data_IF_670533284516
#
_entry.id   IF_670533284516
#
_cell.length_a   1.000
_cell.length_b   1.000
_cell.length_c   1.000
_cell.angle_alpha   90.00
_cell.angle_beta   90.00
_cell.angle_gamma   90.00
#
_symmetry.space_group_name_H-M   'P 1'
#
loop_
_entity.id
_entity.type
_entity.pdbx_description
1 polymer ?
#
# COMPACT_ATOMS: atom_id res chain seq x y z
N UNK A 1 12.59 -1.95 15.38
CA UNK A 1 10.62 -1.65 15.66
C UNK A 1 11.04 -0.21 15.76
N UNK A 2 11.57 0.87 16.41
CA UNK A 2 11.52 1.89 16.39
C UNK A 2 11.91 2.68 15.05
N UNK A 3 13.32 2.34 14.12
CA UNK A 3 13.56 3.15 13.07
C UNK A 3 12.46 2.66 11.61
N UNK A 4 11.63 1.42 11.93
CA UNK A 4 10.94 1.31 10.83
C UNK A 4 9.64 2.52 11.02
N UNK A 5 9.23 2.46 12.30
CA UNK A 5 8.46 3.52 12.76
C UNK A 5 8.50 4.99 12.33
N UNK A 6 10.10 4.98 12.58
CA UNK A 6 10.33 6.64 12.56
C UNK A 6 9.98 6.95 11.30
N UNK A 7 10.80 6.15 10.25
CA UNK A 7 10.26 6.29 9.08
C UNK A 7 9.09 6.58 8.37
N UNK A 8 8.33 5.61 8.60
CA UNK A 8 6.74 5.31 8.34
C UNK A 8 6.27 6.66 8.93
N UNK A 9 6.65 7.37 10.43
CA UNK A 9 5.68 8.20 10.70
C UNK A 9 6.32 9.34 9.64
N UNK A 10 7.63 9.89 9.80
CA UNK A 10 8.44 10.84 9.26
C UNK A 10 7.85 10.97 7.65
N UNK A 11 7.61 9.37 6.75
CA UNK A 11 7.29 9.80 5.48
C UNK A 11 6.07 10.46 5.65
N UNK A 12 4.81 9.90 6.37
CA UNK A 12 3.49 10.43 6.29
C UNK A 12 3.21 11.45 7.05
N UNK A 13 3.92 12.25 7.85
CA UNK A 13 4.14 13.30 7.83
C UNK A 13 4.78 14.71 6.42
N UNK A 14 6.15 14.19 6.05
CA UNK A 14 6.56 14.85 4.55
C UNK A 14 5.42 14.74 3.90
N UNK A 15 4.61 13.81 3.41
CA UNK A 15 3.27 13.41 2.38
C UNK A 15 1.97 14.26 2.71
N UNK A 16 1.78 14.10 4.13
CA UNK A 16 1.08 15.49 4.60
C UNK A 16 1.03 17.06 4.67
N UNK A 17 2.30 17.19 4.41
CA UNK A 17 3.13 18.28 4.44
C UNK A 17 2.81 18.99 2.87
N UNK A 18 3.53 18.23 2.05
CA UNK A 18 2.88 18.08 0.73
C UNK A 18 1.67 18.22 0.18
N UNK A 19 0.92 17.06 0.64
CA UNK A 19 -0.78 17.66 0.74
C UNK A 19 -1.34 19.01 0.47
N UNK A 20 -0.91 19.20 1.89
CA UNK A 20 -1.32 20.85 2.34
C UNK A 20 -0.59 21.67 1.30
N UNK A 21 0.43 21.64 0.99
CA UNK A 21 1.15 22.86 0.56
C UNK A 21 0.37 22.31 -1.15
N UNK A 22 0.34 21.27 -1.57
CA UNK A 22 -0.69 21.27 -2.69
C UNK A 22 -2.17 22.34 -2.84
N UNK A 23 -3.09 22.06 -1.30
CA UNK A 23 -3.99 22.17 -1.04
C UNK A 23 -4.25 23.95 -1.27
N UNK A 24 -2.85 24.47 -0.50
CA UNK A 24 -2.53 26.21 -0.44
C UNK A 24 -2.50 26.49 -1.63
N UNK A 25 -1.63 25.90 -2.24
CA UNK A 25 -1.28 26.44 -3.97
C UNK A 25 -2.21 26.42 -4.78
N UNK A 26 -3.66 26.54 -4.51
CA UNK A 26 -4.38 27.04 -5.64
C UNK A 26 -4.00 28.19 -6.49
N UNK A 27 -3.89 27.42 -7.97
CA UNK A 27 -3.31 28.15 -8.73
C UNK A 27 -1.97 28.10 -9.38
N UNK A 28 -0.73 27.43 -8.66
CA UNK A 28 0.62 27.04 -8.88
C UNK A 28 0.99 25.46 -9.02
N UNK A 29 0.72 25.17 -10.92
CA UNK A 29 1.29 23.63 -10.33
C UNK A 29 2.10 23.28 -10.56
N UNK A 30 2.33 22.64 -9.01
CA UNK A 30 3.77 21.93 -8.99
C UNK A 30 3.96 21.12 -9.59
N UNK A 31 4.81 20.53 -10.61
CA UNK A 31 4.98 19.44 -11.53
C UNK A 31 4.40 18.37 -10.41
N UNK A 32 3.73 16.91 -11.13
CA UNK A 32 3.89 15.57 -9.81
C UNK A 32 4.98 15.13 -9.57
N UNK A 33 5.35 15.52 -8.76
CA UNK A 33 6.44 14.53 -7.95
C UNK A 33 5.93 13.20 -7.72
N UNK A 34 6.85 12.20 -7.81
CA UNK A 34 6.26 10.98 -7.28
C UNK A 34 6.92 10.66 -5.45
N UNK A 35 6.73 11.54 -4.50
CA UNK A 35 7.27 11.60 -3.51
C UNK A 35 6.57 10.50 -2.65
N UNK A 36 5.57 9.64 -3.02
CA UNK A 36 4.93 8.48 -2.59
C UNK A 36 5.67 7.26 -2.94
N UNK A 37 6.12 7.29 -4.07
CA UNK A 37 6.99 6.77 -4.20
C UNK A 37 8.29 6.64 -3.65
N UNK A 38 8.83 7.42 -3.89
CA UNK A 38 10.08 8.02 -3.02
C UNK A 38 10.21 7.62 -1.52
N UNK A 39 8.90 8.33 -1.32
CA UNK A 39 9.07 7.43 0.92
C UNK A 39 8.85 5.91 0.87
N UNK A 40 7.91 5.80 -0.21
CA UNK A 40 7.90 3.66 0.13
C UNK A 40 9.05 3.07 -0.27
N UNK A 41 9.80 3.42 -1.45
CA UNK A 41 10.91 3.22 -1.28
C UNK A 41 12.21 3.30 0.10
N UNK A 42 11.90 4.30 0.45
CA UNK A 42 12.47 4.40 1.71
C UNK A 42 12.24 3.52 2.73
N UNK A 43 10.75 2.69 2.90
CA UNK A 43 10.26 2.56 3.41
C UNK A 43 10.46 0.70 3.43
N UNK A 44 10.78 0.94 1.85
CA UNK A 44 10.82 -0.93 1.64
C UNK A 44 12.40 -1.43 2.46
N UNK A 45 13.31 -0.02 2.27
CA UNK A 45 14.93 -0.43 1.65
C UNK A 45 15.04 -0.52 3.82
N UNK A 46 14.55 0.03 4.22
CA UNK A 46 14.33 -0.03 6.30
C UNK A 46 13.39 -1.17 6.59
N UNK A 47 12.47 -2.04 5.64
CA UNK A 47 12.30 -3.01 6.16
C UNK A 47 12.68 -3.77 6.19
N UNK A 48 13.58 -4.06 4.63
CA UNK A 48 14.66 -4.88 4.64
C UNK A 48 15.47 -5.24 5.02
N UNK A 49 16.11 -4.18 5.49
CA UNK A 49 17.19 -3.94 6.43
C UNK A 49 16.94 -4.47 8.04
N UNK A 50 15.64 -4.44 8.14
CA UNK A 50 15.52 -4.88 9.92
C UNK A 50 14.96 -6.19 10.02
N UNK A 51 14.83 -6.73 8.70
CA UNK A 51 14.80 -8.62 8.91
C UNK A 51 15.38 -8.79 10.02
N UNK A 52 15.15 -9.81 10.88
CA UNK A 52 14.99 -10.57 11.93
C UNK A 52 15.12 -12.38 11.21
N UNK A 53 15.47 -12.88 11.59
CA UNK A 53 15.21 -14.56 11.40
C UNK A 53 13.84 -14.70 12.35
N UNK A 54 13.13 -14.22 11.52
CA UNK A 54 11.26 -14.47 11.99
C UNK A 54 11.26 -16.19 11.19
N UNK A 55 10.26 -16.50 12.39
CA UNK A 55 10.06 -17.88 11.81
C UNK A 55 8.77 -17.19 10.32
N UNK A 56 8.00 -16.18 10.30
CA UNK A 56 7.40 -16.03 8.97
C UNK A 56 8.16 -15.18 8.16
N UNK A 57 9.11 -15.90 7.66
CA UNK A 57 9.76 -15.58 6.45
C UNK A 57 8.86 -15.47 4.88
N UNK A 58 7.84 -16.28 4.53
CA UNK A 58 6.96 -16.07 3.69
C UNK A 58 6.22 -15.08 3.39
N UNK A 59 5.10 -14.68 4.78
CA UNK A 59 4.61 -13.30 4.72
C UNK A 59 6.07 -12.22 4.46
N UNK A 60 6.86 -12.03 4.80
CA UNK A 60 8.27 -11.43 4.62
C UNK A 60 8.58 -11.12 3.04
N UNK A 61 8.74 -12.07 2.76
CA UNK A 61 8.83 -12.16 0.97
C UNK A 61 7.52 -11.54 0.58
N UNK A 62 6.60 -12.20 0.52
CA UNK A 62 5.33 -12.03 -0.22
C UNK A 62 5.12 -10.21 0.13
N UNK A 63 5.39 -10.11 1.02
CA UNK A 63 5.27 -8.27 1.60
C UNK A 63 6.10 -7.39 0.90
N UNK A 64 7.35 -7.94 0.91
CA UNK A 64 8.69 -7.57 0.23
C UNK A 64 8.49 -7.30 -1.59
N UNK A 65 7.62 -7.85 -2.11
CA UNK A 65 7.20 -8.45 -3.41
C UNK A 65 6.21 -7.58 -3.75
N UNK A 66 4.96 -7.88 -3.11
CA UNK A 66 4.12 -6.70 -3.10
C UNK A 66 4.53 -5.09 -2.79
N UNK A 67 5.27 -4.74 -2.11
CA UNK A 67 5.58 -3.38 -1.85
C UNK A 67 6.82 -2.90 -2.50
N UNK A 68 7.27 -3.49 -3.47
CA UNK A 68 8.46 -3.08 -4.59
C UNK A 68 7.63 -3.27 -6.05
N UNK A 69 6.46 -4.21 -6.21
CA UNK A 69 5.78 -4.21 -7.20
C UNK A 69 5.16 -2.73 -7.09
N UNK A 70 4.13 -2.28 -6.19
CA UNK A 70 3.74 -0.98 -5.87
C UNK A 70 4.43 0.07 -6.25
N UNK A 71 5.71 -0.09 -6.34
CA UNK A 71 6.80 1.47 -7.17
C UNK A 71 6.43 1.29 -8.25
N UNK A 72 6.09 0.76 -9.35
CA UNK A 72 5.95 0.20 -10.53
C UNK A 72 4.75 0.75 -11.54
N UNK A 73 3.68 0.72 -9.83
CA UNK A 73 2.59 1.23 -10.49
C UNK A 73 2.14 2.78 -10.96
N UNK A 74 3.25 3.31 -10.33
CA UNK A 74 3.48 4.84 -10.48
C UNK A 74 4.36 5.59 -11.98
N UNK A 75 3.48 5.67 -12.61
CA UNK A 75 4.21 6.22 -14.31
C UNK A 75 5.33 7.51 -13.88
N UNK A 76 5.18 8.06 -12.91
CA UNK A 76 5.49 9.09 -12.36
C UNK A 76 7.34 8.64 -12.15
N UNK A 77 6.89 7.96 -11.24
CA UNK A 77 8.31 7.22 -10.42
C UNK A 77 8.93 6.83 -11.35
N UNK A 78 8.37 5.61 -12.72
CA UNK A 78 9.13 4.97 -13.98
C UNK A 78 9.82 5.97 -14.77
N UNK A 79 9.41 7.25 -15.31
CA UNK A 79 9.60 8.05 -15.76
C UNK A 79 11.43 8.71 -15.52
N UNK A 80 11.72 8.47 -14.39
CA UNK A 80 12.84 8.91 -13.38
C UNK A 80 13.98 7.75 -14.02
N UNK A 81 13.25 6.64 -14.61
CA UNK A 81 14.39 5.41 -14.68
C UNK A 81 14.24 4.96 -16.28
N UNK A 82 13.32 5.13 -16.78
CA UNK A 82 13.01 4.80 -18.43
C UNK A 82 12.76 5.91 -19.25
N UNK A 83 12.99 5.08 -20.67
CA UNK A 83 12.91 6.38 -21.21
C UNK A 83 11.88 6.54 -21.96
N UNK A 84 11.11 7.86 -22.84
CA UNK A 84 9.73 7.75 -23.13
C UNK A 84 9.14 7.21 -23.80
N UNK A 85 9.75 6.42 -24.75
CA UNK A 85 8.95 5.72 -25.76
C UNK A 85 8.46 4.42 -25.16
N UNK A 86 9.81 3.44 -23.78
CA UNK A 86 9.32 2.66 -23.09
C UNK A 86 8.27 2.56 -22.01
N UNK A 87 8.08 4.17 -21.40
CA UNK A 87 7.02 4.28 -20.45
C UNK A 87 6.07 3.98 -21.05
N UNK A 88 5.83 4.74 -22.38
CA UNK A 88 4.47 5.05 -23.08
C UNK A 88 4.14 3.46 -23.37
N UNK A 89 5.26 2.42 -23.80
CA UNK A 89 4.92 1.15 -24.05
C UNK A 89 3.97 -0.01 -23.04
N UNK A 90 4.98 0.58 -21.60
CA UNK A 90 4.54 -0.11 -20.12
C UNK A 90 3.29 0.65 -19.79
N UNK A 91 3.12 1.37 -19.93
CA UNK A 91 1.60 2.28 -19.69
C UNK A 91 0.76 1.95 -20.24
N UNK A 92 0.99 1.15 -21.79
CA UNK A 92 -0.68 0.95 -22.71
C UNK A 92 -0.80 -0.50 -22.80
N UNK A 93 0.53 -1.27 -22.22
CA UNK A 93 0.79 -2.79 -22.48
C UNK A 93 0.95 -4.10 -21.11
N UNK A 94 1.28 -2.93 -20.27
CA UNK A 94 2.10 -3.64 -18.63
C UNK A 94 1.24 -3.47 -17.70
N UNK A 95 0.87 -2.22 -17.64
CA UNK A 95 0.49 -1.62 -16.55
C UNK A 95 -0.90 -1.88 -15.77
N UNK A 96 -1.77 -2.78 -16.64
CA UNK A 96 -2.88 -3.19 -16.11
C UNK A 96 -2.63 -4.40 -15.40
N UNK A 97 -1.47 -5.58 -15.92
CA UNK A 97 -0.91 -6.71 -15.93
C UNK A 97 -0.11 -6.31 -14.23
N UNK A 98 0.73 -5.15 -14.30
CA UNK A 98 0.99 -5.11 -12.76
C UNK A 98 0.24 -4.67 -11.46
N UNK A 99 -1.20 -3.84 -12.23
CA UNK A 99 -2.29 -3.60 -11.15
C UNK A 99 -2.72 -5.10 -10.72
N UNK A 100 -3.35 -5.57 -11.31
CA UNK A 100 -3.72 -7.41 -11.24
C UNK A 100 -2.88 -8.03 -10.14
N UNK A 101 -1.52 -7.90 -10.59
CA UNK A 101 -0.22 -8.83 -10.14
C UNK A 101 -0.46 -8.31 -8.78
N UNK A 102 -0.18 -6.98 -7.95
CA UNK A 102 -0.54 -6.15 -6.86
C UNK A 102 -1.58 -6.20 -6.16
N UNK A 103 -2.32 -6.52 -6.81
CA UNK A 103 -3.97 -6.87 -5.91
C UNK A 103 -3.98 -8.35 -5.37
N UNK A 104 -2.76 -9.35 -6.12
CA UNK A 104 -2.83 -10.39 -6.00
C UNK A 104 -1.93 -11.10 -4.95
N UNK A 105 -0.67 -10.12 -4.70
CA UNK A 105 0.28 -10.13 -4.09
C UNK A 105 -0.14 -9.74 -2.46
N UNK A 106 -1.00 -8.81 -2.66
CA UNK A 106 -1.63 -7.98 -1.50
C UNK A 106 -2.72 -8.97 -0.83
N UNK A 107 -3.25 -9.25 -1.58
CA UNK A 107 -4.54 -10.59 -1.06
C UNK A 107 -3.62 -11.35 -0.20
N UNK A 108 -2.41 -12.45 -0.92
CA UNK A 108 -1.84 -12.79 -0.55
C UNK A 108 -1.33 -12.38 0.80
N UNK A 109 -0.55 -11.30 0.78
CA UNK A 109 -0.17 -10.53 2.36
C UNK A 109 -1.15 -10.92 3.71
N UNK A 110 -2.53 -10.44 3.07
CA UNK A 110 -3.84 -10.42 4.02
C UNK A 110 -4.22 -12.00 4.09
N UNK A 111 -4.04 -13.11 3.39
CA UNK A 111 -3.95 -14.17 3.96
C UNK A 111 -3.27 -14.79 5.14
N UNK A 112 -1.79 -14.82 4.64
CA UNK A 112 -0.93 -15.34 5.64
C UNK A 112 -0.98 -14.04 7.01
N UNK A 113 -1.13 -12.82 7.18
CA UNK A 113 -1.84 -12.22 8.12
C UNK A 113 -2.40 -12.86 9.13
N UNK A 114 -3.25 -13.65 8.05
CA UNK A 114 -4.84 -14.13 9.19
C UNK A 114 -4.87 -15.47 8.63
N UNK A 115 -4.20 -16.34 8.83
CA UNK A 115 -4.06 -17.73 8.78
C UNK A 115 -4.20 -17.93 10.10
N UNK A 116 -3.97 -17.61 11.02
CA UNK A 116 -4.07 -17.45 12.65
C UNK A 116 -5.47 -17.06 13.13
N UNK A 117 -6.14 -16.63 12.84
CA UNK A 117 -7.59 -16.14 12.56
C UNK A 117 -8.32 -17.14 11.61
N UNK A 118 -7.94 -17.46 10.70
CA UNK A 118 -8.57 -18.31 9.64
C UNK A 118 -8.63 -20.07 10.08
N UNK A 119 -7.76 -20.08 11.51
CA UNK A 119 -8.31 -21.69 12.76
C UNK A 119 -9.46 -21.09 13.13
N UNK A 120 -10.47 -20.17 13.12
CA UNK A 120 -11.63 -20.03 13.63
C UNK A 120 -12.50 -20.16 13.20
N UNK A 121 -13.62 -20.82 12.66
CA UNK A 121 -14.17 -21.37 11.59
C UNK A 121 -15.36 -20.51 10.98
N UNK A 122 -15.27 -19.10 11.36
CA UNK A 122 -16.49 -18.03 11.28
C UNK A 122 -16.04 -17.68 10.14
N UNK A 123 -14.38 -17.22 10.10
CA UNK A 123 -13.57 -16.10 9.15
C UNK A 123 -13.77 -16.35 7.50
N UNK A 124 -13.99 -17.65 7.22
CA UNK A 124 -13.82 -17.96 5.85
C UNK A 124 -14.86 -16.97 4.90
N UNK A 125 -16.18 -17.08 5.50
CA UNK A 125 -16.97 -16.15 4.80
C UNK A 125 -16.80 -14.58 4.56
N UNK A 126 -15.90 -13.56 6.08
CA UNK A 126 -15.54 -12.82 5.69
C UNK A 126 -13.89 -12.54 4.86
N UNK A 127 -13.29 -13.57 4.47
CA UNK A 127 -12.29 -14.14 3.24
C UNK A 127 -13.20 -13.93 1.59
N UNK A 128 -13.95 -14.48 1.57
CA UNK A 128 -14.77 -14.26 0.47
C UNK A 128 -15.13 -13.04 -0.01
N UNK A 129 -16.06 -12.30 1.24
CA UNK A 129 -16.50 -11.22 1.11
C UNK A 129 -15.17 -9.91 0.74
N UNK A 130 -14.09 -9.91 0.99
CA UNK A 130 -12.75 -9.21 0.84
C UNK A 130 -12.55 -9.39 -0.10
N UNK A 131 -12.21 -10.82 -0.30
CA UNK A 131 -11.60 -11.00 -1.66
C UNK A 131 -12.85 -10.73 -3.12
N UNK A 132 -14.04 -10.81 -2.93
CA UNK A 132 -14.94 -10.35 -4.03
C UNK A 132 -15.27 -8.92 -4.11
N UNK A 133 -14.91 -8.22 -2.95
CA UNK A 133 -14.72 -6.72 -2.88
C UNK A 133 -13.37 -6.32 -3.64
N UNK A 134 -11.89 -6.75 -3.41
CA UNK A 134 -11.17 -6.63 -3.72
C UNK A 134 -11.16 -6.54 -5.26
N UNK A 135 -11.46 -7.72 -6.10
CA UNK A 135 -11.89 -7.94 -7.32
C UNK A 135 -12.35 -7.00 -8.20
N UNK A 136 -13.86 -7.04 -7.52
CA UNK A 136 -14.48 -6.35 -8.43
C UNK A 136 -14.60 -4.95 -8.45
N UNK A 137 -13.74 -4.23 -7.16
CA UNK A 137 -13.41 -2.38 -6.64
C UNK A 137 -12.28 -2.52 -7.61
N UNK A 138 -11.12 -3.85 -8.05
CA UNK A 138 -10.07 -3.48 -8.73
C UNK A 138 -10.40 -3.45 -10.25
N UNK A 139 -11.46 -4.43 -10.63
CA UNK A 139 -12.14 -4.23 -12.09
C UNK A 139 -13.00 -3.18 -12.37
N UNK A 140 -13.71 -2.41 -11.75
CA UNK A 140 -14.44 -1.17 -11.91
C UNK A 140 -14.34 -0.17 -12.05
N UNK A 141 -12.88 0.46 -11.37
CA UNK A 141 -12.94 2.26 -11.02
C UNK A 141 -10.70 2.34 -11.28
N UNK A 142 -10.87 3.07 -12.63
CA UNK A 142 -9.85 3.52 -13.18
C UNK A 142 -9.25 4.01 -11.90
N UNK A 143 -7.61 4.10 -11.26
CA UNK A 143 -6.87 4.81 -10.65
C UNK A 143 -6.60 5.50 -9.17
N UNK A 144 -7.95 5.87 -8.16
CA UNK A 144 -7.61 6.04 -6.93
C UNK A 144 -8.32 5.47 -5.90
N UNK A 145 -9.49 5.54 -5.91
CA UNK A 145 -10.60 5.09 -5.41
C UNK A 145 -9.98 3.90 -4.64
N UNK A 146 -9.68 2.84 -5.82
CA UNK A 146 -9.30 0.99 -4.95
C UNK A 146 -8.71 1.16 -4.31
N UNK A 147 -7.76 1.80 -4.53
CA UNK A 147 -6.56 1.57 -2.87
C UNK A 147 -6.81 2.02 -1.82
N UNK A 148 -7.47 3.25 -1.96
CA UNK A 148 -7.86 3.83 -0.24
C UNK A 148 -8.99 3.12 0.34
N UNK A 149 -10.19 2.49 -0.86
CA UNK A 149 -10.87 1.08 0.20
C UNK A 149 -10.41 -0.17 0.68
N UNK A 150 -9.45 -0.35 -0.16
CA UNK A 150 -8.28 -1.68 0.37
C UNK A 150 -7.65 -1.33 1.45
N UNK A 151 -6.87 0.13 1.56
CA UNK A 151 -6.25 0.36 2.98
C UNK A 151 -7.20 0.69 3.89
N UNK A 152 -8.59 1.00 3.50
CA UNK A 152 -9.24 1.36 4.64
C UNK A 152 -10.21 -0.08 5.28
N UNK A 153 -10.22 -0.96 4.07
CA UNK A 153 -10.35 -2.29 4.76
C UNK A 153 -9.18 -2.91 5.17
N UNK A 154 -8.16 -2.50 4.84
CA UNK A 154 -6.86 -3.26 5.57
C UNK A 154 -7.18 -2.73 6.91
N UNK A 155 -7.63 -1.22 7.24
CA UNK A 155 -7.32 -0.34 8.26
C UNK A 155 -8.56 -0.88 9.55
N UNK A 156 -9.75 -1.00 8.97
CA UNK A 156 -10.57 -1.73 9.77
C UNK A 156 -10.56 -3.35 10.73
N UNK A 157 -9.73 -3.99 9.46
CA UNK A 157 -9.26 -5.44 9.45
C UNK A 157 -8.56 -5.47 10.42
N UNK A 158 -7.50 -4.98 10.78
CA UNK A 158 -6.39 -5.21 12.02
C UNK A 158 -6.97 -4.30 13.47
N UNK A 159 -8.03 -3.37 13.62
CA UNK A 159 -8.55 -2.85 14.17
C UNK A 159 -9.21 -4.63 14.82
N UNK A 160 -9.86 -4.78 14.19
CA UNK A 160 -10.73 -6.21 14.70
C UNK A 160 -9.79 -7.05 15.23
N UNK A 161 -8.86 -7.37 14.56
CA UNK A 161 -7.89 -8.63 15.04
C UNK A 161 -6.89 -8.18 15.90
N UNK A 162 -6.79 -6.85 16.11
CA UNK A 162 -6.11 -6.77 17.58
C UNK A 162 -6.58 -6.80 18.57
N UNK A 163 -8.09 -6.30 18.83
CA UNK A 163 -9.18 -6.45 19.66
C UNK A 163 -9.54 -8.15 20.06
N UNK A 164 -9.07 -8.88 18.95
CA UNK A 164 -9.84 -10.22 19.10
C UNK A 164 -8.65 -11.70 19.32
N UNK A 165 -7.12 -10.90 19.01
CA UNK A 165 -6.41 -12.09 19.07
C UNK A 165 -5.35 -12.36 19.68
N UNK A 166 -4.91 -11.16 20.51
CA UNK A 166 -4.03 -10.90 21.98
C UNK A 166 -2.69 -10.93 21.66
N UNK A 167 -2.27 -11.69 20.43
CA UNK A 167 -0.83 -12.15 20.74
C UNK A 167 -0.37 -12.02 18.87
N UNK A 168 -0.18 -10.95 18.95
CA UNK A 168 0.44 -10.37 17.80
C UNK A 168 1.76 -10.40 17.38
N UNK A 169 2.32 -11.02 15.94
CA UNK A 169 3.84 -11.39 16.16
C UNK A 169 4.25 -9.99 15.67
N UNK A 170 5.62 -9.61 16.01
CA UNK A 170 6.49 -8.77 15.70
C UNK A 170 6.49 -8.04 13.93
N UNK A 171 6.25 -9.31 13.40
CA UNK A 171 6.11 -9.04 12.07
C UNK A 171 4.90 -8.67 11.62
N UNK A 172 3.98 -8.95 12.02
CA UNK A 172 2.71 -8.47 11.37
C UNK A 172 2.28 -7.13 11.77
N UNK A 173 2.71 -6.54 13.10
CA UNK A 173 3.12 -5.41 13.46
C UNK A 173 3.75 -4.20 12.78
N UNK A 174 4.52 -4.39 11.84
CA UNK A 174 4.96 -3.92 11.27
C UNK A 174 5.16 -3.86 10.02
N UNK A 175 4.41 -4.90 9.49
CA UNK A 175 3.48 -4.89 7.63
C UNK A 175 2.47 -3.96 8.24
N UNK A 176 1.41 -4.23 9.50
CA UNK A 176 0.36 -3.37 9.66
C UNK A 176 0.86 -1.89 9.86
N UNK A 177 1.82 -1.49 10.75
CA UNK A 177 2.14 0.23 10.41
C UNK A 177 2.40 0.11 9.14
N UNK A 178 3.43 0.09 8.07
CA UNK A 178 3.40 0.47 7.06
C UNK A 178 2.23 0.64 5.83
N UNK A 179 1.42 -0.62 6.59
CA UNK A 179 0.03 -0.58 5.56
C UNK A 179 -0.40 0.85 6.12
N UNK A 180 -0.69 1.18 7.19
CA UNK A 180 -1.36 2.17 7.85
C UNK A 180 -0.59 3.77 7.22
N UNK A 181 0.66 3.46 6.95
CA UNK A 181 1.05 5.12 6.34
C UNK A 181 0.81 4.83 4.72
N UNK A 182 0.71 3.82 4.09
CA UNK A 182 0.29 3.87 2.88
C UNK A 182 -1.11 3.95 2.63
N UNK A 183 -1.76 3.91 3.40
CA UNK A 183 -3.23 4.79 3.26
C UNK A 183 -3.66 5.95 3.66
N UNK A 184 -2.66 6.07 4.60
CA UNK A 184 -3.02 7.64 5.36
C UNK A 184 -2.34 8.84 3.92
N UNK A 185 -1.49 7.87 3.06
CA UNK A 185 -0.90 8.95 2.00
C UNK A 185 -1.87 8.79 1.01
N UNK A 186 -2.68 7.74 0.38
CA UNK A 186 -3.81 7.23 -0.28
C UNK A 186 -5.09 8.85 -0.32
N UNK A 187 -5.47 7.91 1.37
CA UNK A 187 -6.74 9.31 1.71
C UNK A 187 -6.05 10.74 1.29
N UNK A 188 -4.40 11.26 1.86
CA UNK A 188 -4.87 12.87 0.98
C UNK A 188 -4.38 12.47 -0.38
N UNK A 189 -4.35 11.80 -0.90
CA UNK A 189 -4.02 11.45 -2.89
C UNK A 189 -5.56 12.02 -2.99
N UNK A 190 -6.40 11.04 -2.60
CA UNK A 190 -7.97 10.93 -2.70
C UNK A 190 -8.29 12.43 -2.63
N UNK A 191 -8.40 13.14 -1.30
CA UNK A 191 -8.82 14.63 -1.22
C UNK A 191 -8.09 15.58 -1.98
N UNK A 192 -7.07 15.64 -2.15
CA UNK A 192 -6.05 16.46 -3.28
C UNK A 192 -6.95 16.50 -4.00
N UNK A 193 -7.42 14.93 -5.13
CA UNK A 193 -8.26 15.23 -6.65
C UNK A 193 -9.80 15.38 -6.31
N UNK A 194 -10.36 15.15 -5.22
CA UNK A 194 -11.89 15.89 -5.12
C UNK A 194 -11.63 17.60 -5.19
N UNK A 195 -10.80 17.83 -4.67
CA UNK A 195 -10.65 19.43 -4.23
C UNK A 195 -10.16 19.94 -5.81
N UNK A 196 -9.37 19.29 -7.25
CA UNK A 196 -9.05 20.01 -8.26
C UNK A 196 -9.68 18.69 -9.26
N UNK A 197 -11.16 18.31 -9.06
CA UNK A 197 -12.19 18.48 -9.82
C UNK A 197 -13.03 19.33 -9.93
#
# INVERSE_FOLDING_TARGET
MEALQKTVVLGSLIYFLYGILNLIQIGVYLPPFPLRSFILLAILIVFVKTQQRTQDRLLWVVFSVWLSSYLFVSPLFLENFLSFAFLSYYVNQIMDIVIICNAILFFLTIVFMLRKVMLNKGFLIFLSIVFLAVIVFSLLLFSSLILGVIGFAAFLYLIIFKREVGDVQKTEERIALIIYGLGFMLIIDNITLLIYR
#
